data_IF_783639569402
#
_entry.id   IF_783639569402
#
_cell.length_a   1.000
_cell.length_b   1.000
_cell.length_c   1.000
_cell.angle_alpha   90.00
_cell.angle_beta   90.00
_cell.angle_gamma   90.00
#
_symmetry.space_group_name_H-M   'P 1'
#
loop_
_entity.id
_entity.type
_entity.pdbx_description
1 polymer ?
#
# COMPACT_ATOMS: atom_id res chain seq x y z
N UNK A 1 25.43 -14.79 9.35
CA UNK A 1 24.62 -14.47 10.47
C UNK A 1 24.00 -15.65 10.66
N UNK A 2 23.79 -16.70 11.23
CA UNK A 2 22.78 -17.78 11.61
C UNK A 2 21.48 -17.33 12.55
N UNK A 3 20.39 -17.95 12.61
CA UNK A 3 19.37 -18.20 13.48
C UNK A 3 19.63 -18.03 15.10
N UNK A 4 20.26 -18.89 15.26
CA UNK A 4 21.00 -18.76 17.16
C UNK A 4 21.96 -17.51 17.48
N UNK A 5 22.69 -16.33 16.21
CA UNK A 5 23.64 -15.57 16.61
C UNK A 5 22.71 -14.61 16.87
N UNK A 6 21.44 -14.46 15.56
CA UNK A 6 20.38 -13.10 15.56
C UNK A 6 19.74 -13.40 17.43
N UNK A 7 19.26 -14.68 17.62
CA UNK A 7 18.58 -14.60 19.02
C UNK A 7 19.54 -14.40 20.11
N UNK A 8 20.82 -15.10 20.20
CA UNK A 8 21.80 -14.14 21.21
C UNK A 8 21.73 -13.10 21.20
N UNK A 9 22.26 -12.45 20.44
CA UNK A 9 22.57 -10.76 20.06
C UNK A 9 21.05 -9.97 20.45
N UNK A 10 19.54 -10.50 19.80
CA UNK A 10 18.52 -9.75 20.68
C UNK A 10 18.61 -9.96 22.15
N UNK A 11 18.87 -11.25 22.90
CA UNK A 11 19.17 -11.35 24.25
C UNK A 11 20.31 -10.71 24.64
N UNK A 12 21.54 -10.71 24.36
CA UNK A 12 22.28 -9.80 24.89
C UNK A 12 22.44 -8.56 24.61
N UNK A 13 21.73 -7.79 23.30
CA UNK A 13 21.56 -5.98 23.92
C UNK A 13 19.96 -6.16 24.31
N UNK A 14 18.87 -6.80 24.74
CA UNK A 14 18.35 -6.85 25.28
C UNK A 14 17.55 -8.30 26.30
N UNK A 15 18.28 -7.98 27.43
CA UNK A 15 18.55 -8.89 28.52
C UNK A 15 17.52 -9.10 28.97
N UNK A 16 16.57 -10.13 29.35
CA UNK A 16 15.62 -10.41 29.87
C UNK A 16 15.44 -9.61 31.50
N UNK A 17 14.33 -9.27 31.86
CA UNK A 17 14.29 -8.40 33.08
C UNK A 17 14.29 -9.62 34.80
N UNK A 18 15.76 -9.18 35.21
CA UNK A 18 15.94 -10.06 36.42
C UNK A 18 15.04 -10.33 37.14
N UNK A 19 14.57 -11.80 37.23
CA UNK A 19 13.91 -11.89 37.57
C UNK A 19 13.99 -11.91 39.67
N UNK A 20 13.09 -11.90 40.31
CA UNK A 20 13.24 -11.66 41.80
C UNK A 20 14.06 -12.60 42.52
N UNK A 21 15.16 -13.45 42.50
CA UNK A 21 15.61 -14.17 43.32
C UNK A 21 15.02 -14.65 44.80
N UNK A 22 13.51 -15.05 44.18
CA UNK A 22 12.78 -15.78 45.42
C UNK A 22 11.59 -15.09 45.21
N UNK A 23 10.77 -16.44 45.37
CA UNK A 23 9.34 -16.08 45.26
C UNK A 23 8.46 -15.38 45.77
N UNK A 24 8.69 -13.93 46.04
CA UNK A 24 7.97 -13.11 47.15
C UNK A 24 7.54 -12.08 45.98
N UNK A 25 6.52 -12.11 45.59
CA UNK A 25 5.49 -11.42 44.88
C UNK A 25 5.68 -10.03 45.83
N UNK A 26 6.86 -9.12 45.74
CA UNK A 26 7.01 -7.98 46.56
C UNK A 26 6.73 -6.60 45.73
N UNK A 27 5.50 -6.01 46.41
CA UNK A 27 5.57 -4.72 46.40
C UNK A 27 6.51 -4.11 45.50
N UNK A 28 6.33 -3.49 44.40
CA UNK A 28 7.45 -2.75 43.94
C UNK A 28 6.58 -1.31 43.83
N UNK A 29 7.95 -0.25 44.69
CA UNK A 29 7.38 0.92 45.12
C UNK A 29 7.48 1.52 43.89
N UNK A 30 6.18 2.51 43.56
CA UNK A 30 5.90 3.37 42.55
C UNK A 30 7.35 3.98 41.90
N UNK A 31 7.02 4.50 40.74
CA UNK A 31 8.43 5.26 40.09
C UNK A 31 8.37 6.63 41.18
N UNK A 32 9.28 7.44 41.84
CA UNK A 32 9.78 8.48 42.71
C UNK A 32 9.23 9.88 41.40
N UNK A 33 9.34 9.81 40.17
CA UNK A 33 9.49 10.74 39.03
C UNK A 33 8.43 10.56 38.01
N UNK A 34 8.07 11.50 37.02
CA UNK A 34 7.81 11.16 35.56
C UNK A 34 8.72 10.25 34.47
N UNK A 35 10.22 10.86 35.06
CA UNK A 35 11.26 10.63 33.97
C UNK A 35 11.52 8.68 34.27
N UNK A 36 11.13 8.59 35.91
CA UNK A 36 11.18 7.22 36.04
C UNK A 36 10.23 6.15 35.33
N UNK A 37 9.05 6.92 35.51
CA UNK A 37 7.75 5.86 35.20
C UNK A 37 7.97 6.03 33.44
N UNK A 38 8.97 7.06 33.08
CA UNK A 38 8.77 6.77 31.32
C UNK A 38 9.89 5.70 31.07
N UNK A 39 10.96 6.01 31.78
CA UNK A 39 11.73 4.70 31.70
C UNK A 39 11.42 3.55 31.95
N UNK A 40 10.77 3.03 33.08
CA UNK A 40 9.96 2.06 33.11
C UNK A 40 9.37 1.39 31.91
N UNK A 41 8.25 2.41 31.20
CA UNK A 41 7.18 2.04 30.03
C UNK A 41 7.79 1.57 28.84
N UNK A 42 9.03 2.42 28.50
CA UNK A 42 10.06 2.13 27.60
C UNK A 42 10.64 0.86 27.74
N UNK A 43 11.52 0.57 28.61
CA UNK A 43 12.31 -0.47 28.95
C UNK A 43 10.84 -1.81 29.10
N UNK A 44 9.87 -1.77 29.69
CA UNK A 44 8.75 -2.62 29.57
C UNK A 44 8.21 -3.03 27.30
N UNK A 45 8.27 -1.81 26.84
CA UNK A 45 8.09 -1.97 25.56
C UNK A 45 8.98 -2.67 24.60
N UNK A 46 10.67 -2.11 25.21
CA UNK A 46 11.97 -2.66 24.81
C UNK A 46 12.03 -4.25 24.84
N UNK A 47 11.45 -4.67 26.35
CA UNK A 47 12.00 -6.21 26.35
C UNK A 47 10.56 -7.15 25.69
N UNK A 48 9.09 -6.70 25.92
CA UNK A 48 7.95 -7.01 25.25
C UNK A 48 8.60 -7.50 23.42
N UNK A 49 9.42 -6.27 23.13
CA UNK A 49 9.70 -6.31 22.17
C UNK A 49 10.57 -7.16 21.19
N UNK A 50 11.53 -7.15 22.29
CA UNK A 50 12.56 -8.41 21.86
C UNK A 50 12.15 -9.80 22.05
N UNK A 51 11.15 -10.05 23.12
CA UNK A 51 11.00 -11.58 23.26
C UNK A 51 10.03 -11.87 22.19
N UNK A 52 9.33 -10.72 21.58
CA UNK A 52 8.47 -11.08 20.16
C UNK A 52 9.19 -11.29 19.23
N UNK A 53 10.47 -10.52 19.50
CA UNK A 53 11.51 -10.82 17.97
C UNK A 53 12.28 -12.25 17.85
N UNK A 54 12.60 -12.21 18.90
CA UNK A 54 13.00 -13.84 19.40
C UNK A 54 12.30 -14.66 18.77
N UNK A 55 11.23 -14.80 19.57
CA UNK A 55 10.23 -15.64 19.39
C UNK A 55 9.91 -16.29 17.50
N UNK A 56 10.11 -15.15 17.36
CA UNK A 56 9.54 -15.05 15.72
C UNK A 56 10.85 -15.41 14.74
N UNK A 57 11.95 -14.99 15.20
CA UNK A 57 13.08 -15.85 14.75
C UNK A 57 13.79 -17.00 14.43
N UNK A 58 13.24 -17.63 16.17
CA UNK A 58 13.11 -18.78 16.47
C UNK A 58 11.63 -20.16 15.98
N UNK A 59 10.88 -19.15 15.24
CA UNK A 59 9.54 -19.86 14.39
C UNK A 59 9.98 -19.93 12.84
N UNK A 60 10.58 -18.92 12.58
CA UNK A 60 11.39 -18.85 11.19
C UNK A 60 12.43 -19.54 11.15
N UNK A 61 12.73 -20.57 11.95
CA UNK A 61 14.46 -21.30 12.09
C UNK A 61 13.51 -22.50 12.09
N UNK A 62 12.71 -22.85 12.36
CA UNK A 62 11.76 -23.72 12.55
C UNK A 62 11.26 -24.32 11.53
N UNK A 63 10.53 -23.15 10.90
CA UNK A 63 9.66 -23.28 9.26
C UNK A 63 10.97 -23.75 8.37
N UNK A 64 12.01 -22.80 8.23
CA UNK A 64 12.83 -23.12 7.37
C UNK A 64 13.82 -24.93 7.27
N UNK A 65 13.56 -25.44 8.26
CA UNK A 65 13.72 -26.91 8.42
C UNK A 65 12.60 -27.81 7.94
N UNK A 66 11.01 -27.10 7.21
CA UNK A 66 10.07 -27.99 7.24
C UNK A 66 10.81 -28.12 5.63
N UNK A 67 10.36 -29.15 4.96
CA UNK A 67 10.79 -30.00 3.39
C UNK A 67 9.78 -29.23 2.28
N UNK A 68 8.20 -29.17 2.57
CA UNK A 68 7.63 -28.36 2.09
C UNK A 68 7.44 -27.17 1.82
N UNK A 69 8.55 -26.44 2.67
CA UNK A 69 8.46 -24.96 2.53
C UNK A 69 10.12 -24.74 2.03
N UNK A 70 10.85 -24.88 1.94
CA UNK A 70 11.84 -25.14 1.49
C UNK A 70 12.29 -26.03 -0.13
N UNK A 71 11.56 -26.68 -0.39
CA UNK A 71 11.37 -27.72 -1.60
C UNK A 71 10.56 -26.59 -2.71
N UNK A 72 9.54 -26.09 -2.62
CA UNK A 72 9.00 -25.04 -3.31
C UNK A 72 9.72 -23.40 -3.21
N UNK A 73 9.94 -22.88 -4.42
CA UNK A 73 10.99 -21.92 -4.15
C UNK A 73 9.74 -20.88 -4.35
N UNK A 74 8.97 -20.73 -4.38
CA UNK A 74 7.89 -19.74 -4.27
C UNK A 74 7.43 -19.61 -2.52
N UNK A 75 7.20 -20.59 -2.29
CA UNK A 75 6.83 -20.54 -0.88
C UNK A 75 7.99 -20.27 0.08
N UNK A 76 9.27 -20.47 -0.31
CA UNK A 76 10.07 -20.34 0.58
C UNK A 76 10.14 -18.79 0.84
N UNK A 77 9.95 -18.38 -0.83
CA UNK A 77 10.59 -16.29 -0.83
C UNK A 77 9.27 -15.57 -0.35
N UNK A 78 7.84 -16.13 -0.55
CA UNK A 78 6.93 -16.26 0.25
C UNK A 78 7.33 -15.51 2.24
N UNK A 79 7.53 -16.95 2.57
CA UNK A 79 8.28 -16.67 3.95
C UNK A 79 9.24 -15.73 4.82
N UNK A 80 10.14 -15.97 3.20
CA UNK A 80 11.47 -14.60 3.82
C UNK A 80 10.57 -13.45 3.59
N UNK A 81 9.85 -13.17 2.52
CA UNK A 81 9.30 -11.83 2.60
C UNK A 81 8.28 -11.32 3.48
N UNK A 82 7.51 -12.40 3.89
CA UNK A 82 6.48 -12.41 5.38
C UNK A 82 7.30 -12.15 6.29
N UNK A 83 8.33 -12.67 6.76
CA UNK A 83 9.05 -12.23 7.74
C UNK A 83 9.79 -10.96 8.22
N UNK A 84 10.48 -11.16 6.93
CA UNK A 84 11.00 -9.26 6.73
C UNK A 84 9.94 -8.26 6.62
N UNK A 85 9.11 -8.51 6.32
CA UNK A 85 8.28 -7.63 6.67
C UNK A 85 7.68 -6.97 7.92
N UNK A 86 7.28 -8.35 8.56
CA UNK A 86 6.77 -8.56 9.89
C UNK A 86 7.93 -8.07 11.05
N UNK A 87 9.17 -8.52 10.66
CA UNK A 87 10.36 -7.96 11.22
C UNK A 87 10.44 -6.69 11.22
N UNK A 88 10.28 -5.65 9.98
CA UNK A 88 10.56 -4.41 9.88
C UNK A 88 9.89 -3.72 10.20
N UNK A 89 7.92 -4.42 10.65
CA UNK A 89 7.25 -3.82 10.77
C UNK A 89 7.70 -3.29 12.61
N UNK A 90 8.06 -4.47 13.21
CA UNK A 90 8.06 -4.58 15.03
C UNK A 90 9.38 -3.62 15.03
N UNK A 91 10.49 -3.40 14.58
CA UNK A 91 11.75 -2.38 14.60
C UNK A 91 11.11 -1.09 14.31
N UNK A 92 9.81 -0.78 12.90
CA UNK A 92 9.51 0.30 13.23
C UNK A 92 8.41 0.82 14.58
N UNK A 93 7.72 0.20 15.05
CA UNK A 93 6.62 -0.09 16.08
C UNK A 93 7.81 -0.18 16.96
N UNK A 94 8.91 -0.67 17.49
CA UNK A 94 9.94 -0.01 18.79
C UNK A 94 10.37 1.31 18.82
N UNK A 95 11.01 1.66 17.65
CA UNK A 95 11.36 3.30 17.14
C UNK A 95 10.28 4.67 17.35
N UNK A 96 9.22 3.98 17.19
CA UNK A 96 8.10 4.72 17.36
C UNK A 96 7.29 4.64 18.80
N UNK A 97 7.04 4.10 19.23
CA UNK A 97 6.60 3.66 20.75
C UNK A 97 7.48 4.23 21.53
N UNK A 98 8.83 3.91 21.19
CA UNK A 98 9.83 4.55 21.74
C UNK A 98 10.00 6.34 22.04
N UNK A 99 9.96 6.61 20.62
CA UNK A 99 10.32 8.18 20.78
C UNK A 99 8.98 8.76 21.11
N UNK A 100 7.74 8.33 21.03
CA UNK A 100 6.66 8.59 21.08
C UNK A 100 6.24 9.00 22.69
N UNK A 101 7.23 7.92 23.43
CA UNK A 101 6.97 8.15 25.02
C UNK A 101 7.85 9.52 25.75
N UNK A 102 8.89 10.09 24.64
CA UNK A 102 9.42 11.30 24.77
C UNK A 102 8.76 12.68 24.47
N UNK A 103 8.02 12.61 22.71
CA UNK A 103 7.48 13.44 22.38
C UNK A 103 6.62 13.27 21.46
N UNK A 104 5.40 14.06 21.02
CA UNK A 104 5.04 13.87 20.21
C UNK A 104 5.43 13.72 18.74
N UNK A 105 5.86 12.84 18.29
CA UNK A 105 6.36 12.56 17.08
C UNK A 105 5.30 11.28 15.67
N UNK A 106 5.12 12.06 15.03
CA UNK A 106 4.73 11.06 13.87
C UNK A 106 5.65 10.07 13.27
N UNK A 107 4.74 8.89 12.60
CA UNK A 107 5.64 7.53 12.45
C UNK A 107 6.79 8.24 10.94
N UNK A 108 6.38 8.66 10.40
CA UNK A 108 6.88 9.21 9.72
C UNK A 108 8.35 10.22 9.28
N UNK A 109 8.48 11.04 10.75
CA UNK A 109 9.43 11.26 11.35
C UNK A 109 10.61 10.34 11.56
N UNK A 110 10.14 9.08 12.23
CA UNK A 110 10.97 8.76 13.51
C UNK A 110 11.16 7.39 12.27
N UNK A 111 10.71 6.87 11.82
CA UNK A 111 10.34 5.06 11.64
C UNK A 111 11.10 5.38 9.95
N UNK A 112 12.58 4.83 10.24
CA UNK A 112 13.75 4.23 9.09
C UNK A 112 12.70 3.85 7.76
N UNK A 113 12.55 4.75 6.39
CA UNK A 113 12.20 4.24 5.49
C UNK A 113 10.26 3.98 5.27
N UNK A 114 9.45 4.58 6.31
CA UNK A 114 8.04 4.59 6.40
C UNK A 114 7.57 5.21 5.16
N UNK A 115 8.22 6.35 4.94
CA UNK A 115 7.57 7.43 3.98
C UNK A 115 8.04 6.64 2.50
N UNK A 116 8.82 6.28 2.51
CA UNK A 116 9.29 5.14 0.89
C UNK A 116 8.31 4.08 0.93
N UNK A 117 7.91 3.51 1.99
CA UNK A 117 7.14 2.09 2.16
C UNK A 117 5.45 2.23 1.86
N UNK A 118 4.68 4.11 2.53
CA UNK A 118 3.71 4.45 2.23
C UNK A 118 4.02 4.64 0.69
N UNK A 119 4.46 5.55 -0.14
CA UNK A 119 4.92 6.15 -1.29
C UNK A 119 5.02 4.66 -1.81
N UNK A 120 5.88 3.61 -1.81
CA UNK A 120 5.63 2.53 -2.62
C UNK A 120 4.35 2.19 -2.71
N UNK A 121 3.61 1.76 -1.78
CA UNK A 121 2.12 1.19 -1.83
C UNK A 121 0.85 2.31 -2.49
N UNK A 122 1.14 3.44 -2.17
CA UNK A 122 0.23 4.36 -2.94
C UNK A 122 0.53 4.46 -4.76
N UNK A 123 1.83 4.31 -5.08
CA UNK A 123 2.14 3.90 -6.48
C UNK A 123 1.63 2.80 -6.99
N UNK A 124 1.55 1.15 -6.22
CA UNK A 124 0.94 -0.03 -6.18
C UNK A 124 -0.59 0.24 -6.74
N UNK A 125 -0.98 0.64 -5.61
CA UNK A 125 -2.79 1.17 -5.46
C UNK A 125 -2.86 1.74 -7.01
N UNK A 126 -2.57 2.70 -7.31
CA UNK A 126 -2.76 3.62 -8.77
C UNK A 126 -2.02 2.80 -9.81
N UNK A 127 -1.32 1.99 -10.16
CA UNK A 127 -0.88 0.95 -11.33
C UNK A 127 -1.82 0.32 -11.30
N UNK A 128 -2.43 -0.43 -10.08
CA UNK A 128 -3.65 -1.73 -9.95
C UNK A 128 -4.70 -1.04 -10.47
N UNK A 129 -5.26 -0.09 -9.95
CA UNK A 129 -6.14 1.00 -10.68
C UNK A 129 -6.46 1.42 -12.22
N UNK A 130 -5.21 1.57 -12.84
CA UNK A 130 -4.73 1.98 -14.23
C UNK A 130 -5.04 0.57 -15.20
N UNK A 131 -4.31 -0.32 -14.51
CA UNK A 131 -4.35 -2.01 -15.10
C UNK A 131 -5.58 -2.46 -15.06
N UNK A 132 -6.72 -2.26 -13.93
CA UNK A 132 -8.00 -2.61 -13.96
C UNK A 132 -9.08 -2.01 -15.08
N UNK A 133 -8.75 -0.75 -15.17
CA UNK A 133 -9.43 0.26 -16.37
C UNK A 133 -9.01 -0.19 -17.70
N UNK A 134 -7.25 -0.79 -17.60
CA UNK A 134 -6.61 -1.24 -19.23
C UNK A 134 -7.46 -2.74 -19.32
N UNK A 135 -7.96 -3.32 -18.20
CA UNK A 135 -8.21 -4.80 -18.68
C UNK A 135 -9.72 -4.85 -19.10
N UNK A 136 -10.67 -3.75 -18.37
CA UNK A 136 -11.75 -3.42 -18.54
C UNK A 136 -12.40 -3.03 -20.30
N UNK A 137 -11.55 -1.91 -20.17
CA UNK A 137 -11.31 -2.01 -21.81
C UNK A 137 -11.40 -2.76 -23.04
N UNK A 138 -10.43 -3.67 -22.45
CA UNK A 138 -10.13 -5.11 -23.77
C UNK A 138 -11.53 -5.91 -23.36
N UNK A 139 -12.04 -6.00 -21.96
CA UNK A 139 -13.22 -6.92 -22.03
C UNK A 139 -14.61 -6.29 -22.64
N UNK A 140 -14.83 -5.03 -22.55
CA UNK A 140 -15.53 -4.23 -23.56
C UNK A 140 -15.43 -4.56 -25.00
N UNK A 141 -14.45 -4.40 -25.22
CA UNK A 141 -14.06 -4.60 -26.95
C UNK A 141 -14.59 -6.15 -27.51
N UNK A 142 -13.47 -7.46 -26.24
CA UNK A 142 -13.69 -8.39 -26.22
C UNK A 142 -15.86 -8.83 -26.73
N UNK A 143 -16.26 -8.29 -26.23
CA UNK A 143 -17.80 -8.30 -26.05
C UNK A 143 -18.19 -8.05 -27.02
N UNK A 144 -17.94 -6.89 -27.83
CA UNK A 144 -18.25 -6.53 -29.22
C UNK A 144 -17.27 -7.64 -30.32
N UNK A 145 -16.14 -8.49 -30.42
CA UNK A 145 -15.09 -8.79 -31.49
C UNK A 145 -15.63 -10.17 -31.45
N UNK A 146 -15.28 -10.45 -33.10
CA UNK A 146 -15.78 -11.59 -33.11
C UNK A 146 -15.23 -12.60 -32.85
N UNK A 147 -15.41 -13.74 -32.75
CA UNK A 147 -14.84 -15.11 -31.95
C UNK A 147 -13.19 -15.19 -32.69
N UNK A 148 -12.93 -15.05 -34.09
CA UNK A 148 -11.64 -15.12 -34.58
C UNK A 148 -10.67 -14.14 -33.86
N UNK A 149 -11.57 -12.50 -33.46
CA UNK A 149 -10.87 -11.91 -32.96
C UNK A 149 -10.46 -11.41 -30.94
N UNK A 150 -11.12 -12.53 -30.69
CA UNK A 150 -10.77 -12.70 -29.35
C UNK A 150 -9.61 -13.31 -28.58
N UNK A 151 -8.74 -13.98 -29.57
CA UNK A 151 -7.70 -14.56 -29.11
C UNK A 151 -6.41 -13.04 -28.84
N UNK A 152 -6.81 -12.71 -29.94
CA UNK A 152 -5.43 -11.36 -29.93
C UNK A 152 -5.52 -10.81 -28.95
N UNK A 153 -7.30 -10.43 -28.45
CA UNK A 153 -7.46 -9.89 -27.05
C UNK A 153 -6.53 -10.28 -25.67
N UNK A 154 -7.12 -11.43 -25.98
CA UNK A 154 -6.46 -12.49 -24.62
C UNK A 154 -4.86 -12.24 -24.54
N UNK A 155 -4.13 -12.33 -25.70
CA UNK A 155 -2.67 -12.19 -25.61
C UNK A 155 -2.48 -10.41 -25.35
N UNK A 156 -3.64 -9.86 -25.49
CA UNK A 156 -3.26 -7.69 -25.04
C UNK A 156 -3.31 -8.21 -23.39
N UNK A 157 -4.13 -9.02 -23.03
CA UNK A 157 -4.36 -8.83 -21.88
C UNK A 157 -3.35 -9.68 -20.76
N UNK A 158 -2.40 -10.57 -21.40
CA UNK A 158 -1.53 -11.58 -20.71
C UNK A 158 -0.20 -10.37 -21.54
N UNK A 159 -0.10 -9.68 -22.17
CA UNK A 159 1.16 -8.43 -22.43
C UNK A 159 0.85 -7.42 -20.97
N UNK A 160 -0.39 -6.79 -20.74
CA UNK A 160 -0.65 -6.17 -19.96
C UNK A 160 -0.50 -6.57 -18.78
N UNK A 161 -0.90 -8.14 -18.04
CA UNK A 161 0.11 -8.14 -17.13
C UNK A 161 1.49 -8.31 -16.79
N UNK A 162 1.94 -8.82 -17.77
CA UNK A 162 3.22 -8.37 -18.08
C UNK A 162 4.33 -7.20 -17.59
N UNK A 163 3.75 -6.34 -18.27
CA UNK A 163 3.68 -4.67 -18.23
C UNK A 163 4.00 -4.28 -16.58
N UNK A 164 2.59 -4.35 -16.19
CA UNK A 164 2.37 -4.36 -14.45
C UNK A 164 3.26 -5.44 -13.77
N UNK A 165 3.70 -6.32 -13.58
CA UNK A 165 4.70 -6.90 -13.43
C UNK A 165 6.05 -6.58 -13.30
N UNK A 166 6.46 -5.58 -14.83
CA UNK A 166 7.37 -5.27 -14.61
C UNK A 166 7.73 -3.56 -13.85
N UNK A 167 6.65 -3.04 -13.79
CA UNK A 167 6.55 -1.44 -12.83
C UNK A 167 7.57 -1.63 -11.65
N UNK A 168 8.05 -0.33 -11.21
CA UNK A 168 9.05 -0.29 -10.14
C UNK A 168 7.43 -0.39 -8.95
N UNK A 169 7.03 -0.34 -9.20
CA UNK A 169 5.55 -0.09 -8.39
C UNK A 169 5.18 -1.51 -8.24
N UNK A 170 5.70 -2.70 -8.69
CA UNK A 170 5.32 -4.20 -8.52
C UNK A 170 6.41 -4.70 -7.40
N UNK A 171 7.72 -3.82 -7.29
CA UNK A 171 8.10 -3.97 -5.69
C UNK A 171 7.35 -4.38 -4.13
N UNK A 172 6.46 -3.64 -4.63
CA UNK A 172 5.54 -3.48 -3.23
C UNK A 172 4.65 -4.88 -2.99
N UNK A 173 4.73 -5.38 -4.15
CA UNK A 173 3.60 -6.95 -4.26
C UNK A 173 4.09 -7.66 -3.51
N UNK A 174 3.59 -8.61 -2.96
CA UNK A 174 3.75 -9.57 -2.28
C UNK A 174 3.89 -10.68 -3.07
N UNK A 175 5.06 -11.88 -3.08
CA UNK A 175 5.34 -12.78 -3.27
C UNK A 175 4.21 -13.96 -3.86
N UNK A 176 3.08 -14.35 -2.87
CA UNK A 176 2.03 -14.91 -3.52
C UNK A 176 1.40 -14.38 -4.20
N UNK A 177 1.07 -12.65 -4.67
CA UNK A 177 0.38 -12.13 -5.42
C UNK A 177 1.17 -12.17 -6.76
N UNK A 178 2.56 -11.45 -6.70
CA UNK A 178 2.94 -11.68 -7.93
C UNK A 178 3.11 -13.41 -8.68
N UNK A 179 2.79 -14.49 -7.85
CA UNK A 179 2.61 -15.74 -8.16
C UNK A 179 1.31 -15.93 -9.15
N UNK A 180 0.10 -15.23 -8.28
CA UNK A 180 -1.48 -15.13 -8.96
C UNK A 180 -1.10 -13.90 -10.58
N UNK A 181 -0.29 -13.66 -10.31
CA UNK A 181 -0.56 -12.69 -11.57
C UNK A 181 0.26 -12.97 -12.77
N UNK A 182 1.07 -13.70 -12.72
CA UNK A 182 2.11 -15.17 -13.77
C UNK A 182 1.53 -16.07 -14.13
N UNK A 183 0.06 -16.51 -13.29
CA UNK A 183 -0.69 -17.48 -13.04
C UNK A 183 -1.38 -16.96 -13.99
N UNK A 184 -1.79 -16.15 -13.70
CA UNK A 184 -3.24 -15.81 -14.88
C UNK A 184 -2.58 -15.16 -15.93
N UNK A 185 -1.57 -14.89 -15.93
CA UNK A 185 -0.63 -14.37 -17.34
C UNK A 185 -1.28 -16.24 -17.97
N UNK A 186 -0.20 -16.85 -17.66
CA UNK A 186 -0.04 -18.58 -18.25
C UNK A 186 -1.59 -18.53 -18.60
N UNK A 187 -2.58 -18.82 -17.67
CA UNK A 187 -4.23 -19.38 -18.29
C UNK A 187 -4.33 -18.16 -19.54
N UNK A 188 -4.28 -16.88 -19.40
CA UNK A 188 -4.60 -16.01 -20.83
C UNK A 188 -3.67 -16.54 -21.97
N UNK A 189 -2.62 -16.68 -21.85
CA UNK A 189 -1.46 -17.58 -22.90
C UNK A 189 -2.07 -18.50 -23.38
N UNK A 190 -2.96 -19.75 -22.50
CA UNK A 190 -3.43 -20.96 -23.22
C UNK A 190 -4.39 -20.27 -23.56
N UNK A 191 -5.48 -19.61 -23.37
CA UNK A 191 -6.39 -19.09 -23.74
C UNK A 191 -6.11 -18.51 -25.17
N UNK A 192 -5.60 -17.87 -25.40
CA UNK A 192 -4.92 -17.18 -26.36
C UNK A 192 -4.65 -18.03 -27.84
N UNK A 193 -3.77 -19.21 -27.38
CA UNK A 193 -3.02 -20.17 -28.40
C UNK A 193 -4.51 -20.88 -29.34
N UNK A 194 -6.25 -20.71 -28.39
CA UNK A 194 -7.04 -21.28 -29.12
C UNK A 194 -7.48 -20.65 -31.01
N UNK A 195 -8.07 -20.96 -31.86
CA UNK A 195 -8.20 -20.03 -32.83
C UNK A 195 -8.86 -19.33 -32.81
N UNK A 196 -10.26 -19.84 -32.18
CA UNK A 196 -11.49 -19.13 -31.86
C UNK A 196 -11.79 -19.30 -30.62
N UNK A 197 -12.60 -18.14 -29.68
CA UNK A 197 -13.10 -18.43 -28.22
C UNK A 197 -14.48 -17.75 -28.52
N UNK A 198 -14.83 -18.23 -27.16
CA UNK A 198 -16.50 -17.91 -27.12
C UNK A 198 -16.25 -16.25 -26.74
N UNK A 199 -17.60 -15.68 -26.20
CA UNK A 199 -17.87 -14.29 -25.71
C UNK A 199 -16.77 -14.60 -24.06
N UNK A 200 -17.79 -15.22 -23.44
CA UNK A 200 -17.36 -15.85 -22.05
C UNK A 200 -15.80 -15.98 -21.67
N UNK A 201 -15.33 -16.48 -22.65
CA UNK A 201 -13.99 -17.13 -22.47
C UNK A 201 -12.78 -16.17 -21.53
N UNK A 202 -12.65 -15.15 -22.12
CA UNK A 202 -11.89 -13.67 -21.28
C UNK A 202 -12.47 -12.89 -20.55
N UNK A 203 -13.34 -12.72 -20.27
CA UNK A 203 -14.08 -12.22 -18.98
C UNK A 203 -13.97 -13.44 -18.03
N UNK A 204 -14.52 -14.88 -17.85
CA UNK A 204 -13.89 -16.38 -16.90
C UNK A 204 -12.48 -15.70 -16.22
N UNK A 205 -11.67 -15.48 -16.84
CA UNK A 205 -10.01 -15.55 -16.85
C UNK A 205 -9.70 -14.30 -16.08
N UNK A 206 -10.20 -13.20 -16.30
CA UNK A 206 -10.21 -11.89 -15.90
C UNK A 206 -10.75 -11.57 -14.70
N UNK A 207 -12.10 -11.43 -15.03
CA UNK A 207 -13.02 -10.70 -13.75
C UNK A 207 -12.51 -11.75 -12.61
N UNK A 208 -12.12 -12.51 -11.97
CA UNK A 208 -11.68 -13.04 -10.99
C UNK A 208 -10.70 -12.49 -10.64
N UNK A 209 -9.59 -12.56 -11.17
CA UNK A 209 -7.74 -11.72 -11.11
C UNK A 209 -8.42 -10.48 -10.67
N UNK A 210 -8.84 -9.51 -11.23
CA UNK A 210 -9.64 -7.88 -11.31
C UNK A 210 -10.16 -7.86 -9.52
N UNK A 211 -11.08 -9.10 -9.34
CA UNK A 211 -11.79 -9.20 -7.90
C UNK A 211 -10.57 -9.41 -6.79
N UNK A 212 -10.06 -10.24 -7.11
CA UNK A 212 -8.38 -10.42 -6.47
C UNK A 212 -7.55 -9.17 -6.05
N UNK A 213 -7.50 -8.78 -7.22
CA UNK A 213 -6.42 -7.36 -7.38
C UNK A 213 -7.03 -6.43 -6.58
N UNK A 214 -8.80 -6.11 -6.47
CA UNK A 214 -9.15 -5.08 -6.15
C UNK A 214 -9.08 -5.24 -4.19
N UNK A 215 -9.81 -6.62 -3.76
CA UNK A 215 -9.53 -7.24 -2.54
C UNK A 215 -7.95 -6.71 -2.02
N UNK A 216 -7.52 -6.77 -2.84
CA UNK A 216 -5.73 -6.55 -2.11
C UNK A 216 -5.53 -5.20 -2.26
N UNK A 217 -5.69 -4.49 -2.88
CA UNK A 217 -5.79 -3.29 -2.78
C UNK A 217 -6.25 -2.58 -2.13
N UNK A 218 -7.40 -2.93 -1.32
CA UNK A 218 -8.24 -2.41 -0.24
C UNK A 218 -7.40 -2.48 1.38
N UNK A 219 -7.05 -4.23 0.94
CA UNK A 219 -5.83 -4.81 2.28
C UNK A 219 -4.67 -3.39 2.45
N UNK A 220 -4.24 -3.31 1.25
CA UNK A 220 -3.28 -2.05 1.15
C UNK A 220 -3.59 -1.00 2.05
N UNK A 221 -4.12 -0.81 1.46
CA UNK A 221 -5.22 0.79 1.51
C UNK A 221 -5.79 0.89 3.41
N UNK A 222 -5.85 -0.02 3.37
CA UNK A 222 -6.55 -0.08 5.29
C UNK A 222 -5.40 -0.48 6.04
N UNK A 223 -4.09 -1.18 5.94
CA UNK A 223 -3.09 -1.57 6.61
C UNK A 223 -1.77 -0.22 6.41
N UNK A 224 -2.04 0.43 5.43
CA UNK A 224 -0.99 1.65 5.01
C UNK A 224 -1.12 2.74 4.41
N UNK A 225 -1.89 3.02 3.93
CA UNK A 225 -2.71 4.78 3.28
C UNK A 225 -3.65 5.13 3.77
N UNK A 226 -4.56 4.38 5.18
CA UNK A 226 -5.66 5.34 5.76
C UNK A 226 -5.07 6.78 6.19
N UNK A 227 -3.95 6.97 7.22
CA UNK A 227 -3.22 8.22 7.50
C UNK A 227 -2.77 9.30 6.18
N UNK A 228 -2.23 8.23 5.19
CA UNK A 228 -1.61 9.13 3.75
C UNK A 228 -2.78 10.00 2.59
N UNK A 229 -3.91 8.91 2.90
CA UNK A 229 -4.68 9.18 2.19
C UNK A 229 -5.81 10.59 3.00
N UNK A 230 -6.00 10.44 4.12
CA UNK A 230 -6.06 11.62 5.07
C UNK A 230 -5.49 12.98 4.70
N UNK A 231 -4.29 12.86 4.92
CA UNK A 231 -2.77 13.97 4.65
C UNK A 231 -3.20 14.51 3.08
N UNK A 232 -3.32 13.60 2.28
CA UNK A 232 -3.34 14.22 0.75
C UNK A 232 -5.61 14.57 0.92
N UNK A 233 -6.35 14.62 1.47
CA UNK A 233 -7.02 14.62 1.60
C UNK A 233 -7.44 15.77 2.02
N UNK A 234 -6.82 16.46 3.44
CA UNK A 234 -6.57 17.79 4.29
C UNK A 234 -5.99 18.77 2.89
N UNK A 235 -4.78 18.36 2.62
CA UNK A 235 -4.02 19.05 1.27
C UNK A 235 -4.73 19.35 0.26
N UNK A 236 -5.45 18.64 -0.20
CA UNK A 236 -6.40 18.86 -1.23
C UNK A 236 -7.51 19.91 -0.95
N UNK A 237 -7.92 19.88 0.21
CA UNK A 237 -8.95 20.48 0.78
C UNK A 237 -8.64 21.96 1.26
N UNK A 238 -7.50 22.15 1.40
CA UNK A 238 -6.79 23.40 1.92
C UNK A 238 -6.58 23.84 0.30
N UNK A 239 -5.53 23.64 -0.83
CA UNK A 239 -5.65 24.17 -1.87
C UNK A 239 -7.05 24.64 -2.41
N UNK A 240 -8.02 23.57 -2.43
CA UNK A 240 -9.15 24.79 -3.05
C UNK A 240 -9.75 25.55 -2.40
N UNK A 241 -9.35 25.81 -1.17
CA UNK A 241 -9.80 26.82 -0.66
C UNK A 241 -8.68 27.99 -0.89
N UNK A 242 -7.42 27.69 -1.11
CA UNK A 242 -6.91 28.65 -2.00
C UNK A 242 -7.31 29.24 -3.19
N UNK A 243 -7.73 28.16 -3.84
CA UNK A 243 -8.89 28.64 -5.41
C UNK A 243 -9.62 29.73 -5.47
N UNK A 244 -10.45 29.60 -4.46
CA UNK A 244 -11.66 30.31 -3.62
C UNK A 244 -11.11 31.66 -3.67
N UNK A 245 -10.06 31.52 -2.90
CA UNK A 245 -9.13 33.05 -2.35
C UNK A 245 -9.39 33.84 -3.80
N UNK A 246 -8.69 32.84 -4.43
CA UNK A 246 -8.12 33.62 -5.47
C UNK A 246 -8.84 34.30 -6.86
N UNK A 247 -10.00 33.12 -6.68
CA UNK A 247 -11.01 33.57 -7.42
C UNK A 247 -11.60 34.52 -6.85
N UNK A 248 -11.69 34.90 -5.99
CA UNK A 248 -12.51 36.00 -5.29
C UNK A 248 -11.49 37.43 -5.01
N UNK A 249 -10.29 37.37 -5.10
CA UNK A 249 -9.13 38.56 -5.52
C UNK A 249 -9.39 38.43 -6.77
N UNK A 250 -9.99 38.25 -8.29
CA UNK A 250 -9.62 37.88 -9.44
C UNK A 250 -8.07 37.85 -9.86
N UNK A 251 -7.64 37.16 -9.07
CA UNK A 251 -6.50 36.66 -9.21
C UNK A 251 -6.07 35.34 -10.06
N UNK A 252 -4.95 35.89 -11.00
CA UNK A 252 -4.84 34.69 -12.06
C UNK A 252 -4.05 33.39 -11.49
N UNK A 253 -4.06 33.75 -10.00
CA UNK A 253 -3.39 32.18 -9.72
C UNK A 253 -4.02 31.63 -8.86
N UNK A 254 -6.00 30.89 -9.30
CA UNK A 254 -6.66 30.27 -8.95
C UNK A 254 -6.35 28.75 -10.19
N UNK A 255 -6.18 29.25 -11.26
CA UNK A 255 -5.73 27.84 -12.22
C UNK A 255 -4.65 27.30 -11.53
N UNK A 256 -3.66 28.14 -11.57
CA UNK A 256 -2.36 27.28 -10.86
C UNK A 256 -2.28 26.08 -9.47
N UNK A 257 -2.98 27.15 -8.91
CA UNK A 257 -3.33 26.29 -7.31
C UNK A 257 -4.28 25.32 -7.46
N UNK A 258 -5.02 25.58 -8.60
CA UNK A 258 -5.95 24.08 -8.75
C UNK A 258 -5.62 23.30 -9.96
N UNK A 259 -4.56 23.36 -10.50
CA UNK A 259 -3.53 22.29 -11.11
C UNK A 259 -2.53 21.79 -10.04
N UNK A 260 -1.90 22.57 -8.94
CA UNK A 260 -1.49 21.28 -8.40
C UNK A 260 -2.23 20.72 -7.13
N UNK A 261 -3.28 21.18 -6.58
CA UNK A 261 -4.26 20.77 -6.12
C UNK A 261 -4.43 18.92 -7.16
N UNK A 262 -4.92 19.15 -8.31
CA UNK A 262 -5.19 18.07 -8.96
C UNK A 262 -3.94 17.03 -8.80
N UNK A 263 -3.21 17.50 -9.48
CA UNK A 263 -1.66 16.87 -9.17
C UNK A 263 -1.42 16.23 -8.05
N UNK A 264 -1.47 16.85 -6.64
CA UNK A 264 -1.79 15.82 -5.09
C UNK A 264 -2.44 15.15 -5.10
N UNK A 265 -4.18 15.60 -5.47
CA UNK A 265 -5.11 14.52 -5.74
C UNK A 265 -4.38 12.95 -6.18
N UNK A 266 -3.67 13.37 -7.30
CA UNK A 266 -3.32 11.63 -7.89
C UNK A 266 -2.33 11.13 -6.91
N UNK A 267 -1.83 10.99 -5.52
CA UNK A 267 -1.81 10.53 -4.81
C UNK A 267 -3.06 9.02 -4.15
N UNK A 268 -4.16 10.16 -4.83
CA UNK A 268 -5.30 9.46 -4.00
C UNK A 268 -5.98 8.50 -5.33
N UNK A 269 -5.12 8.11 -6.28
CA UNK A 269 -5.23 7.30 -7.89
C UNK A 269 -5.40 6.11 -7.09
N UNK A 270 -7.01 5.10 -8.02
CA UNK A 270 -6.98 4.10 -7.06
C UNK A 270 -7.91 4.04 -5.93
N UNK A 271 -8.30 5.09 -5.04
CA UNK A 271 -9.28 4.66 -4.02
C UNK A 271 -10.56 4.60 -4.45
N UNK A 272 -11.06 5.19 -5.29
CA UNK A 272 -12.35 5.49 -6.05
C UNK A 272 -12.30 5.23 -7.42
N UNK A 273 -13.13 4.46 -8.06
CA UNK A 273 -13.35 4.71 -9.65
C UNK A 273 -13.84 5.64 -10.37
N UNK A 274 -15.09 6.12 -9.54
CA UNK A 274 -15.57 7.90 -10.04
C UNK A 274 -14.48 8.82 -9.82
N UNK A 275 -13.40 8.68 -8.71
CA UNK A 275 -12.63 9.73 -8.34
C UNK A 275 -11.52 9.90 -9.32
N UNK A 276 -11.08 8.62 -9.94
CA UNK A 276 -10.16 8.23 -11.18
C UNK A 276 -10.89 8.37 -12.04
N UNK A 277 -12.02 8.64 -12.67
CA UNK A 277 -12.30 9.31 -14.17
C UNK A 277 -12.46 10.88 -13.85
N UNK A 278 -12.71 11.20 -13.05
CA UNK A 278 -12.58 12.67 -12.59
C UNK A 278 -11.07 13.29 -12.75
N UNK A 279 -10.07 12.78 -12.29
CA UNK A 279 -8.61 12.82 -12.29
C UNK A 279 -8.46 13.17 -13.39
N UNK A 280 -8.34 12.20 -14.68
CA UNK A 280 -7.96 11.76 -15.82
C UNK A 280 -8.30 13.19 -16.73
N UNK A 281 -9.96 13.58 -16.48
CA UNK A 281 -10.54 14.59 -17.05
C UNK A 281 -9.86 16.00 -16.95
N UNK A 282 -9.77 16.34 -15.17
CA UNK A 282 -9.08 17.41 -14.52
C UNK A 282 -7.74 18.00 -14.96
N UNK A 283 -7.16 16.58 -15.10
CA UNK A 283 -5.82 16.70 -15.57
C UNK A 283 -5.06 17.56 -16.66
N UNK A 284 -6.37 16.71 -18.01
CA UNK A 284 -5.89 16.99 -19.23
C UNK A 284 -6.72 18.75 -18.96
N UNK A 285 -8.11 18.98 -18.48
CA UNK A 285 -8.72 20.05 -19.04
C UNK A 285 -7.50 21.28 -17.69
N UNK A 286 -6.92 21.09 -17.30
CA UNK A 286 -6.02 22.03 -16.57
C UNK A 286 -5.20 22.21 -17.29
N UNK A 287 -4.28 21.31 -18.04
CA UNK A 287 -3.12 20.91 -18.94
C UNK A 287 -3.51 22.05 -20.21
N UNK A 288 -4.89 21.86 -20.56
CA UNK A 288 -5.51 23.00 -22.03
C UNK A 288 -5.10 24.45 -21.43
N UNK A 289 -5.63 24.54 -20.20
CA UNK A 289 -5.40 25.80 -19.71
C UNK A 289 -7.15 25.81 -19.23
N UNK A 290 -7.48 26.64 -18.16
CA UNK A 290 -8.53 26.96 -17.35
C UNK A 290 -8.85 28.73 -17.80
N UNK A 291 -10.04 28.93 -18.32
CA UNK A 291 -10.38 30.23 -18.06
C UNK A 291 -11.10 30.35 -16.61
N UNK A 292 -11.63 31.56 -15.67
CA UNK A 292 -11.98 31.73 -15.04
C UNK A 292 -13.54 31.36 -14.72
N UNK A 293 -14.45 30.92 -15.37
CA UNK A 293 -15.50 30.06 -15.81
C UNK A 293 -15.20 28.31 -15.90
N UNK A 294 -14.23 27.74 -16.35
CA UNK A 294 -13.58 26.81 -15.88
C UNK A 294 -12.97 26.16 -15.05
N UNK A 295 -12.44 26.94 -14.39
CA UNK A 295 -11.65 27.28 -13.06
C UNK A 295 -12.63 27.27 -12.05
N UNK A 296 -13.44 28.18 -11.83
CA UNK A 296 -14.98 27.41 -10.99
C UNK A 296 -15.70 26.62 -10.93
N UNK A 297 -15.96 25.65 -12.37
CA UNK A 297 -16.86 24.89 -13.10
C UNK A 297 -15.57 23.62 -11.86
N UNK A 298 -14.83 23.21 -12.63
CA UNK A 298 -13.70 22.61 -12.09
C UNK A 298 -13.48 22.82 -10.40
N UNK A 299 -13.64 23.92 -9.99
CA UNK A 299 -13.58 23.66 -8.16
C UNK A 299 -14.45 23.57 -7.71
N UNK A 300 -15.99 23.67 -8.19
CA UNK A 300 -17.40 22.94 -7.65
C UNK A 300 -17.11 21.18 -8.24
N UNK A 301 -17.25 20.64 -9.12
CA UNK A 301 -16.42 19.57 -9.26
C UNK A 301 -15.97 18.97 -8.49
N UNK A 302 -14.50 19.01 -8.42
CA UNK A 302 -13.58 18.75 -7.88
C UNK A 302 -13.94 18.42 -5.91
N UNK A 303 -14.61 19.34 -5.72
CA UNK A 303 -15.05 19.35 -4.27
C UNK A 303 -15.77 18.67 -3.94
N UNK A 304 -17.09 18.07 -5.05
CA UNK A 304 -18.19 17.10 -4.94
C UNK A 304 -17.61 15.72 -5.15
N UNK A 305 -16.66 15.50 -5.85
CA UNK A 305 -15.19 14.59 -6.17
C UNK A 305 -15.17 13.82 -5.12
N UNK A 306 -14.25 15.10 -4.07
CA UNK A 306 -13.17 14.63 -2.67
C UNK A 306 -14.24 14.47 -1.69
N UNK A 307 -15.55 14.86 -1.55
CA UNK A 307 -16.19 14.68 -0.62
C UNK A 307 -16.94 13.79 -0.65
N UNK A 308 -17.02 12.89 -2.32
CA UNK A 308 -17.27 11.59 -2.09
C UNK A 308 -16.82 10.15 -1.99
N UNK A 309 -15.26 10.96 -1.54
CA UNK A 309 -14.04 9.42 -1.48
C UNK A 309 -14.79 8.38 0.13
N UNK A 310 -14.40 7.75 -0.48
CA UNK A 310 -14.65 6.57 1.35
C UNK A 310 -13.62 7.14 1.97
N UNK A 311 -13.66 7.65 3.12
CA UNK A 311 -12.67 8.05 4.52
C UNK A 311 -13.74 7.14 5.91
N UNK A 312 -14.27 6.24 5.41
CA UNK A 312 -14.83 5.18 6.66
C UNK A 312 -13.95 4.41 7.23
#
# INVERSE_FOLDING_TARGET
MGVNQLIAAINTEFPPPARPAGGDVGWAPPPASSDERLAQEVEAVLHASAERLSKRVGELGQQMRRPEVVSDRWTLMAELQAFRADFSARIGDLVYLTASAFEDVRREDVVPGYVHQVAARAALRAAAADLRRSLQGRLERAAKAEPSARPALAKQVAESLSAFISLPASVALRTPRKREVLEARARLLETASRPELPPEALPGEVEPFLAALDAHMEEVTRTWLIVHDRAVWAECGMKLEQVEMHLALGSRGAARVLSEAVDAAGALQGRSVPFDVFLRKARQEVGDGLDEAGTRDMLSRFRERLAALPFS
#
